data_IF_544614040533
#
_entry.id   IF_544614040533
#
_cell.length_a   1.000
_cell.length_b   1.000
_cell.length_c   1.000
_cell.angle_alpha   90.00
_cell.angle_beta   90.00
_cell.angle_gamma   90.00
#
_symmetry.space_group_name_H-M   'P 1'
#
loop_
_entity.id
_entity.type
_entity.pdbx_description
1 polymer ?
#
# COMPACT_ATOMS: atom_id res chain seq x y z
N UNK A 1 23.91 8.14 45.13
CA UNK A 1 22.66 8.66 44.81
C UNK A 1 22.51 9.92 44.18
N UNK A 2 22.38 11.28 44.72
CA UNK A 2 22.06 12.36 44.01
C UNK A 2 23.34 12.78 43.07
N UNK A 3 24.65 12.59 43.88
CA UNK A 3 26.08 13.40 42.77
C UNK A 3 25.89 12.11 41.60
N UNK A 4 26.07 10.79 41.74
CA UNK A 4 25.81 9.75 40.98
C UNK A 4 24.86 10.13 39.96
N UNK A 5 23.66 10.78 40.25
CA UNK A 5 22.16 10.70 39.43
C UNK A 5 23.07 11.51 38.40
N UNK A 6 23.35 12.69 38.49
CA UNK A 6 23.84 14.18 38.28
C UNK A 6 25.09 14.02 37.13
N UNK A 7 25.92 12.92 37.89
CA UNK A 7 27.06 12.30 36.81
C UNK A 7 26.61 11.31 35.66
N UNK A 8 25.43 10.41 35.66
CA UNK A 8 25.08 9.98 34.70
C UNK A 8 24.33 10.77 34.05
N UNK A 9 22.97 11.94 34.08
CA UNK A 9 23.02 12.68 33.66
C UNK A 9 23.89 13.57 32.42
N UNK A 10 25.09 14.11 32.98
CA UNK A 10 26.08 14.70 32.41
C UNK A 10 27.20 13.87 31.17
N UNK A 11 27.55 12.58 31.51
CA UNK A 11 27.80 11.55 30.58
C UNK A 11 26.56 11.38 29.31
N UNK A 12 25.54 10.93 29.78
CA UNK A 12 23.91 11.22 28.81
C UNK A 12 24.24 12.53 27.73
N UNK A 13 24.22 14.08 28.25
CA UNK A 13 24.84 14.97 27.71
C UNK A 13 25.68 15.26 26.56
N UNK A 14 26.77 14.60 27.04
CA UNK A 14 28.14 15.27 26.64
C UNK A 14 27.81 13.56 25.90
N UNK A 15 27.38 12.37 25.95
CA UNK A 15 27.55 11.62 24.37
C UNK A 15 26.30 11.84 23.37
N UNK A 16 25.34 13.15 23.82
CA UNK A 16 24.28 13.32 22.48
C UNK A 16 25.65 14.09 20.98
N UNK A 17 25.73 13.23 20.66
CA UNK A 17 26.54 13.37 19.08
C UNK A 17 25.55 14.25 18.35
N UNK A 18 26.28 15.47 17.95
CA UNK A 18 25.55 16.66 17.54
C UNK A 18 25.05 16.07 16.39
N UNK A 19 23.77 15.66 15.94
CA UNK A 19 23.60 15.06 14.70
C UNK A 19 23.34 15.94 13.07
N UNK A 20 23.91 15.46 12.76
CA UNK A 20 23.98 16.21 11.46
C UNK A 20 22.88 16.93 10.95
N UNK A 21 22.25 18.52 10.71
CA UNK A 21 21.08 18.39 10.13
C UNK A 21 20.76 17.92 9.27
N UNK A 22 19.50 16.52 8.83
CA UNK A 22 19.30 16.02 8.00
C UNK A 22 18.37 17.05 6.83
N UNK A 23 17.89 17.97 7.56
CA UNK A 23 17.51 19.56 6.85
C UNK A 23 17.97 19.17 5.35
N UNK A 24 19.56 19.69 4.70
CA UNK A 24 20.06 19.65 4.12
C UNK A 24 20.03 18.75 2.75
N UNK A 25 19.94 17.68 3.57
CA UNK A 25 19.59 16.38 2.75
C UNK A 25 18.28 16.06 1.81
N UNK A 26 17.33 16.70 2.74
CA UNK A 26 15.81 16.71 2.52
C UNK A 26 15.51 17.66 1.02
N UNK A 27 16.68 18.81 1.18
CA UNK A 27 16.45 20.24 0.12
C UNK A 27 17.21 19.69 -1.00
N UNK A 28 18.34 19.22 -0.25
CA UNK A 28 18.99 18.83 -2.22
C UNK A 28 17.87 17.62 -2.71
N UNK A 29 17.45 16.58 -2.04
CA UNK A 29 16.49 15.60 -2.65
C UNK A 29 15.17 15.82 -3.45
N UNK A 30 14.80 16.99 -2.89
CA UNK A 30 13.52 18.16 -3.23
C UNK A 30 13.89 18.88 -4.64
N UNK A 31 15.19 19.04 -4.36
CA UNK A 31 15.82 20.10 -5.82
C UNK A 31 15.60 18.91 -6.78
N UNK A 32 16.56 18.17 -6.27
CA UNK A 32 16.59 16.85 -7.60
C UNK A 32 15.39 16.49 -7.97
N UNK A 33 14.43 16.49 -7.17
CA UNK A 33 12.89 16.00 -7.70
C UNK A 33 12.47 16.58 -8.37
N UNK A 34 12.71 18.34 -8.01
CA UNK A 34 11.75 19.36 -9.16
C UNK A 34 12.69 19.44 -10.08
N UNK A 35 14.33 19.64 -10.49
CA UNK A 35 15.10 19.52 -12.16
C UNK A 35 14.47 18.07 -12.72
N UNK A 36 14.53 17.27 -11.76
CA UNK A 36 13.85 15.78 -13.12
C UNK A 36 12.62 15.96 -13.64
N UNK A 37 11.28 16.38 -13.00
CA UNK A 37 10.46 16.96 -13.39
C UNK A 37 10.28 17.89 -14.47
N UNK A 38 10.98 18.69 -14.56
CA UNK A 38 11.16 19.64 -15.03
C UNK A 38 11.81 19.26 -16.58
N UNK A 39 12.65 18.37 -16.38
CA UNK A 39 13.55 17.72 -17.64
C UNK A 39 12.58 16.51 -18.10
N UNK A 40 12.14 16.01 -17.50
CA UNK A 40 11.09 14.88 -18.05
C UNK A 40 9.57 15.68 -18.64
N UNK A 41 9.46 16.73 -18.36
CA UNK A 41 8.27 17.87 -18.81
C UNK A 41 8.41 18.14 -20.45
N UNK A 42 9.61 18.13 -20.56
CA UNK A 42 9.89 18.90 -21.78
C UNK A 42 10.32 17.75 -23.04
N UNK A 43 10.63 16.35 -22.25
CA UNK A 43 10.59 15.25 -23.23
C UNK A 43 9.54 14.48 -23.54
N UNK A 44 8.82 13.99 -22.74
CA UNK A 44 8.06 12.91 -22.28
C UNK A 44 6.86 13.21 -20.77
N UNK A 45 5.74 14.30 -21.35
CA UNK A 45 5.13 14.70 -19.97
C UNK A 45 4.26 13.38 -19.41
N UNK A 46 3.98 12.02 -20.07
CA UNK A 46 3.61 10.99 -18.94
C UNK A 46 4.54 10.62 -18.15
N UNK A 47 5.68 10.40 -18.18
CA UNK A 47 6.72 9.80 -17.23
C UNK A 47 6.60 11.54 -16.08
N UNK A 48 7.05 12.23 -16.56
CA UNK A 48 6.70 13.68 -15.63
C UNK A 48 5.47 13.26 -14.61
N UNK A 49 4.23 13.36 -14.97
CA UNK A 49 2.62 12.47 -14.53
C UNK A 49 3.04 11.50 -13.49
N UNK A 50 3.74 11.03 -13.79
CA UNK A 50 3.66 9.53 -13.00
C UNK A 50 4.62 10.06 -11.70
N UNK A 51 5.66 10.81 -12.24
CA UNK A 51 7.07 10.96 -11.22
C UNK A 51 6.02 11.72 -10.02
N UNK A 52 5.43 13.03 -10.58
CA UNK A 52 4.81 13.81 -9.26
C UNK A 52 3.68 13.19 -8.98
N UNK A 53 2.81 12.43 -9.71
CA UNK A 53 2.01 11.58 -8.55
C UNK A 53 2.27 10.32 -7.68
N UNK A 54 3.49 9.71 -7.92
CA UNK A 54 4.21 9.34 -7.09
C UNK A 54 5.05 9.71 -6.41
N UNK A 55 5.53 11.13 -6.32
CA UNK A 55 5.66 11.95 -4.50
C UNK A 55 4.95 11.73 -3.87
N UNK A 56 3.53 12.69 -4.67
CA UNK A 56 2.65 12.84 -3.69
C UNK A 56 1.98 11.89 -3.09
N UNK A 57 1.82 10.58 -3.40
CA UNK A 57 1.49 9.41 -2.91
C UNK A 57 2.60 8.91 -1.81
N UNK A 58 3.93 8.99 -2.27
CA UNK A 58 4.57 8.98 -1.10
C UNK A 58 4.45 9.67 0.08
N UNK A 59 4.35 11.06 0.04
CA UNK A 59 4.04 12.08 0.65
C UNK A 59 2.89 12.15 1.49
N UNK A 60 1.77 11.19 1.61
CA UNK A 60 0.60 10.96 2.01
C UNK A 60 0.86 9.97 2.36
N UNK A 61 1.35 8.36 2.07
CA UNK A 61 2.26 7.45 2.78
C UNK A 61 2.59 7.41 4.16
N UNK A 62 3.95 8.36 4.01
CA UNK A 62 4.48 8.94 4.68
C UNK A 62 3.67 9.45 6.04
N UNK A 63 2.89 10.30 5.97
CA UNK A 63 1.87 11.00 6.44
C UNK A 63 1.26 10.32 7.79
N UNK A 64 0.44 9.55 6.37
CA UNK A 64 -0.32 8.56 7.19
C UNK A 64 -0.38 7.33 8.10
N UNK A 65 1.24 7.43 7.97
CA UNK A 65 1.82 5.74 8.01
C UNK A 65 1.11 4.53 7.91
N UNK A 66 0.28 4.28 6.49
CA UNK A 66 -0.64 3.86 6.18
C UNK A 66 0.13 2.22 5.89
N UNK A 67 -0.44 1.23 6.97
CA UNK A 67 0.49 -0.21 6.75
C UNK A 67 -0.95 -1.24 6.49
N UNK A 68 -1.11 -2.22 5.19
CA UNK A 68 -1.73 -2.39 5.64
C UNK A 68 -2.03 -3.94 6.64
N UNK A 69 -0.63 -4.22 6.96
CA UNK A 69 -0.82 -5.59 7.61
C UNK A 69 -1.14 -4.91 9.57
N UNK A 70 -0.38 -3.62 9.94
CA UNK A 70 -0.77 -2.79 10.88
C UNK A 70 -2.55 -2.72 11.06
N UNK A 71 -2.95 -2.55 9.97
CA UNK A 71 -4.45 -2.17 10.10
C UNK A 71 -5.45 -3.69 10.19
N UNK A 72 -4.70 -4.57 9.56
CA UNK A 72 -5.43 -5.91 10.19
C UNK A 72 -4.71 -6.21 11.47
N UNK A 73 -3.67 -6.03 11.62
CA UNK A 73 -3.43 -6.65 13.12
C UNK A 73 -3.69 -5.92 14.44
N UNK A 74 -3.71 -4.61 14.38
CA UNK A 74 -3.69 -3.84 15.44
C UNK A 74 -5.40 -3.75 16.21
N UNK A 75 -6.62 -4.10 15.24
CA UNK A 75 -7.41 -4.37 15.79
C UNK A 75 -7.69 -5.52 16.59
N UNK A 76 -6.97 -6.42 16.42
CA UNK A 76 -6.73 -7.72 17.51
C UNK A 76 -6.19 -7.61 18.80
N UNK A 77 -5.13 -7.23 18.32
CA UNK A 77 -3.58 -6.68 19.56
C UNK A 77 -4.55 -5.69 20.89
N UNK A 78 -4.99 -4.51 20.30
CA UNK A 78 -5.01 -3.37 20.46
C UNK A 78 -6.11 -2.66 20.65
N UNK A 79 -7.35 -3.61 19.97
CA UNK A 79 -8.14 -3.06 19.44
C UNK A 79 -8.46 -1.63 19.39
N UNK A 80 -7.37 -1.35 19.11
CA UNK A 80 -7.35 0.47 17.76
C UNK A 80 -7.56 -0.19 16.28
N UNK A 81 -9.16 0.54 15.97
CA UNK A 81 -9.47 0.20 14.78
C UNK A 81 -9.26 1.53 14.04
N UNK A 82 -8.72 2.61 13.97
CA UNK A 82 -8.03 3.81 13.48
C UNK A 82 -7.89 3.57 11.83
N UNK A 83 -6.50 2.49 12.07
CA UNK A 83 -5.97 1.66 10.65
C UNK A 83 -6.65 0.84 9.81
N UNK A 84 -7.49 0.10 10.19
CA UNK A 84 -8.43 -0.86 9.34
C UNK A 84 -9.71 0.51 8.90
N UNK A 85 -10.10 0.92 9.55
CA UNK A 85 -10.93 2.55 9.18
C UNK A 85 -10.77 3.01 7.85
N UNK A 86 -9.60 3.33 8.66
CA UNK A 86 -8.62 4.38 7.27
C UNK A 86 -8.32 3.73 6.04
N UNK A 87 -8.23 2.12 5.91
CA UNK A 87 -8.13 1.21 4.61
C UNK A 87 -9.16 0.80 4.29
N UNK A 88 -10.40 0.47 4.81
CA UNK A 88 -12.19 0.39 4.55
C UNK A 88 -12.48 1.92 3.92
N UNK A 89 -12.21 3.47 4.43
CA UNK A 89 -12.56 4.35 3.30
C UNK A 89 -11.38 4.55 2.20
N UNK A 90 -10.37 4.07 2.16
CA UNK A 90 -9.27 4.13 1.20
C UNK A 90 -10.19 3.41 0.31
N UNK A 91 -10.50 2.27 0.63
CA UNK A 91 -10.92 1.23 -0.48
C UNK A 91 -12.36 1.99 -1.08
N UNK A 92 -13.41 2.51 -0.43
CA UNK A 92 -14.49 2.80 -1.00
C UNK A 92 -14.04 4.39 -2.06
N UNK A 93 -13.26 5.06 -1.79
CA UNK A 93 -12.44 6.06 -2.25
C UNK A 93 -12.48 5.17 -3.75
N UNK A 94 -11.39 4.77 -3.41
CA UNK A 94 -10.60 4.22 -4.66
C UNK A 94 -11.56 3.24 -5.65
N UNK A 95 -13.03 2.53 -4.88
CA UNK A 95 -13.83 2.32 -5.73
C UNK A 95 -14.86 2.98 -6.30
N UNK A 96 -15.18 3.92 -5.84
CA UNK A 96 -15.82 5.07 -6.64
C UNK A 96 -15.24 5.59 -7.73
N UNK A 97 -13.88 6.25 -7.56
CA UNK A 97 -12.66 6.30 -8.52
C UNK A 97 -12.44 5.47 -9.88
N UNK A 98 -12.41 4.44 -9.54
CA UNK A 98 -12.59 3.11 -10.68
C UNK A 98 -14.04 3.33 -11.25
N UNK A 99 -14.93 3.24 -11.02
CA UNK A 99 -16.21 3.22 -11.53
C UNK A 99 -16.42 4.53 -12.15
N UNK A 100 -16.14 5.88 -11.98
CA UNK A 100 -16.28 6.91 -12.88
C UNK A 100 -15.08 6.55 -14.19
N UNK A 101 -13.93 6.28 -13.24
CA UNK A 101 -13.13 5.77 -14.93
C UNK A 101 -13.88 5.03 -15.82
N UNK A 102 -13.81 3.69 -15.20
CA UNK A 102 -14.60 2.36 -16.12
C UNK A 102 -15.59 3.05 -17.01
N UNK A 103 -17.15 4.12 -16.51
CA UNK A 103 -18.03 4.67 -16.89
C UNK A 103 -17.80 4.99 -18.16
N UNK A 104 -16.63 6.17 -17.95
CA UNK A 104 -16.12 6.86 -19.20
C UNK A 104 -16.00 6.01 -20.47
N UNK A 105 -15.12 4.72 -19.96
CA UNK A 105 -14.27 3.67 -20.90
C UNK A 105 -15.68 2.68 -21.92
N UNK A 106 -16.55 2.48 -20.73
CA UNK A 106 -17.72 1.75 -21.33
C UNK A 106 -18.65 2.28 -22.33
N UNK A 107 -18.95 3.92 -21.80
CA UNK A 107 -19.59 4.50 -23.01
C UNK A 107 -19.13 4.84 -24.10
N UNK A 108 -17.45 4.73 -24.47
CA UNK A 108 -16.94 5.42 -25.94
C UNK A 108 -16.31 4.10 -26.25
N UNK A 109 -16.35 2.66 -26.11
CA UNK A 109 -15.28 1.97 -26.79
C UNK A 109 -16.04 0.13 -26.97
N UNK A 110 -17.08 0.31 -25.86
CA UNK A 110 -17.95 -0.63 -25.84
C UNK A 110 -17.02 -1.86 -24.66
N UNK A 111 -17.27 -3.01 -24.09
CA UNK A 111 -17.11 -4.41 -23.18
C UNK A 111 -15.73 -5.08 -23.88
N UNK A 112 -14.63 -3.91 -24.24
CA UNK A 112 -13.06 -4.61 -24.14
C UNK A 112 -12.37 -5.24 -23.22
N UNK A 113 -12.28 -6.05 -22.63
CA UNK A 113 -11.67 -7.06 -21.50
C UNK A 113 -10.25 -6.31 -21.20
N UNK A 114 -9.68 -6.14 -22.63
CA UNK A 114 -8.29 -5.83 -22.86
C UNK A 114 -7.92 -3.96 -22.71
N UNK A 115 -9.02 -3.26 -23.20
CA UNK A 115 -9.14 -2.12 -22.64
C UNK A 115 -9.50 -1.48 -21.22
N UNK A 116 -10.03 -2.43 -20.75
CA UNK A 116 -10.55 -2.00 -19.37
C UNK A 116 -9.20 -1.80 -18.23
N UNK A 117 -9.21 -0.49 -17.60
CA UNK A 117 -8.94 -0.76 -16.48
C UNK A 117 -8.92 -0.97 -15.29
N UNK A 118 -8.27 -2.28 -14.97
CA UNK A 118 -8.49 -3.28 -13.80
C UNK A 118 -7.93 -4.55 -13.97
N UNK A 119 -7.37 -5.49 -14.99
CA UNK A 119 -6.42 -6.39 -14.77
C UNK A 119 -7.42 -7.32 -14.15
N UNK A 120 -7.89 -7.96 -15.15
CA UNK A 120 -9.63 -9.09 -14.44
C UNK A 120 -8.73 -10.03 -14.52
N UNK A 121 -8.38 -10.66 -13.64
CA UNK A 121 -7.33 -11.81 -13.33
C UNK A 121 -7.97 -12.74 -12.63
N UNK A 122 -8.22 -14.31 -13.08
CA UNK A 122 -8.89 -15.31 -12.67
C UNK A 122 -8.53 -15.46 -11.14
N UNK A 123 -9.38 -15.36 -10.24
CA UNK A 123 -10.04 -15.87 -9.06
C UNK A 123 -10.25 -17.18 -8.91
N UNK A 124 -8.78 -17.88 -8.14
CA UNK A 124 -8.92 -19.17 -7.82
C UNK A 124 -8.47 -19.49 -6.71
N UNK A 125 -8.28 -20.89 -6.74
CA UNK A 125 -7.20 -21.40 -5.43
C UNK A 125 -6.10 -20.98 -5.64
N UNK A 126 -5.21 -20.98 -6.40
CA UNK A 126 -3.88 -20.16 -6.57
C UNK A 126 -3.87 -18.80 -5.60
N UNK A 127 -4.87 -18.20 -5.99
CA UNK A 127 -5.40 -16.81 -5.34
C UNK A 127 -5.02 -17.00 -3.84
N UNK A 128 -5.96 -17.79 -3.48
CA UNK A 128 -5.92 -18.46 -2.09
C UNK A 128 -4.73 -18.55 -1.19
N UNK A 129 -3.97 -19.30 -1.58
CA UNK A 129 -3.08 -20.17 -1.30
C UNK A 129 -1.67 -18.77 -1.09
N UNK A 130 -1.74 -18.35 -2.34
CA UNK A 130 -0.53 -16.64 -2.94
C UNK A 130 -1.31 -16.29 -1.64
N UNK A 131 -2.00 -15.58 -1.18
CA UNK A 131 -2.44 -14.72 -0.35
C UNK A 131 -1.97 -14.93 0.89
N UNK A 132 -2.38 -16.82 1.42
CA UNK A 132 -2.08 -16.75 2.29
C UNK A 132 -0.37 -16.39 2.62
N UNK A 133 0.14 -17.39 1.61
CA UNK A 133 1.83 -17.22 1.51
C UNK A 133 2.20 -15.91 2.28
N UNK A 134 1.63 -14.97 1.38
CA UNK A 134 2.10 -13.86 1.35
C UNK A 134 1.15 -12.99 2.48
N UNK A 135 0.31 -13.30 3.25
CA UNK A 135 0.15 -12.57 4.88
C UNK A 135 1.07 -12.89 5.77
N UNK A 136 1.92 -14.79 5.76
CA UNK A 136 3.06 -15.01 6.55
C UNK A 136 3.66 -14.43 6.00
N UNK A 137 4.51 -13.78 5.03
CA UNK A 137 5.29 -13.05 4.54
C UNK A 137 5.37 -11.73 4.97
N UNK A 138 4.11 -11.26 5.07
CA UNK A 138 4.37 -9.69 5.63
C UNK A 138 4.46 -9.57 7.18
N UNK A 139 3.96 -10.45 7.85
CA UNK A 139 3.75 -10.61 9.05
C UNK A 139 5.21 -10.71 9.80
N UNK A 140 5.98 -11.93 9.07
CA UNK A 140 7.89 -12.01 9.16
C UNK A 140 8.22 -10.52 8.95
N UNK A 141 7.82 -9.95 7.29
CA UNK A 141 8.72 -8.70 6.82
C UNK A 141 8.84 -7.75 8.05
N UNK A 142 7.73 -7.77 9.03
CA UNK A 142 7.16 -6.40 9.70
C UNK A 142 6.30 -5.28 9.20
N UNK A 143 6.09 -5.40 7.78
CA UNK A 143 5.20 -4.69 7.30
C UNK A 143 5.20 -5.18 6.12
N UNK A 144 3.75 -4.29 5.54
CA UNK A 144 3.94 -4.15 3.43
C UNK A 144 4.86 -4.05 3.24
N UNK A 145 4.44 -4.18 1.33
CA UNK A 145 5.78 -3.58 0.35
C UNK A 145 5.32 -1.81 0.67
N UNK A 146 4.30 -1.09 0.60
CA UNK A 146 4.46 0.13 0.91
C UNK A 146 5.23 0.55 2.35
N UNK A 147 4.60 -0.26 3.39
CA UNK A 147 4.84 -0.19 4.87
C UNK A 147 6.80 0.23 4.89
N UNK A 148 7.30 -0.95 4.49
CA UNK A 148 8.75 -1.08 3.86
C UNK A 148 9.32 0.01 2.88
N UNK A 149 8.52 0.14 2.38
CA UNK A 149 9.21 1.56 1.08
C UNK A 149 9.04 3.00 1.95
N UNK A 150 8.51 3.30 2.92
CA UNK A 150 8.44 4.14 3.50
C UNK A 150 9.14 4.14 4.97
N UNK A 151 9.51 3.15 5.51
CA UNK A 151 10.20 3.33 6.59
C UNK A 151 12.14 3.03 6.11
N UNK A 152 12.13 2.81 5.18
CA UNK A 152 13.60 3.00 4.72
C UNK A 152 13.75 4.32 4.16
N UNK A 153 12.65 4.89 3.81
CA UNK A 153 12.45 6.61 3.30
C UNK A 153 12.65 7.40 4.42
N UNK A 154 12.03 6.60 5.90
CA UNK A 154 12.45 7.55 7.16
C UNK A 154 13.89 7.13 7.69
N UNK A 155 14.65 6.36 6.86
CA UNK A 155 16.01 5.70 7.13
C UNK A 155 16.27 4.45 8.08
N UNK A 156 15.27 3.88 7.86
CA UNK A 156 15.24 2.14 8.54
C UNK A 156 16.36 1.62 8.10
N UNK A 157 17.64 1.14 8.40
CA UNK A 157 18.39 0.19 7.81
C UNK A 157 17.66 -1.36 7.81
N UNK A 158 16.73 -1.68 8.84
CA UNK A 158 16.42 -2.94 8.68
C UNK A 158 15.71 -3.49 7.39
N UNK A 159 15.33 -2.01 7.16
CA UNK A 159 13.66 -2.35 6.05
C UNK A 159 14.84 -2.62 4.42
N UNK A 160 15.85 -2.03 4.64
CA UNK A 160 16.49 -2.68 2.86
C UNK A 160 16.67 -4.65 3.03
N UNK A 161 17.12 -4.92 3.96
CA UNK A 161 17.36 -6.30 4.11
C UNK A 161 16.10 -7.00 3.15
N UNK A 162 15.16 -6.35 4.00
CA UNK A 162 13.49 -6.88 3.40
C UNK A 162 13.26 -6.40 2.23
N UNK A 163 13.94 -4.93 1.44
CA UNK A 163 13.63 -5.11 -0.13
C UNK A 163 14.17 -5.75 -0.42
N UNK A 164 15.21 -5.81 -0.46
CA UNK A 164 16.15 -6.80 -1.54
C UNK A 164 15.69 -8.39 -1.38
N UNK A 165 14.98 -8.88 -0.05
CA UNK A 165 14.18 -10.04 -0.21
C UNK A 165 13.05 -10.05 -0.93
N UNK A 166 12.47 -8.66 -0.58
CA UNK A 166 11.22 -8.60 -2.06
C UNK A 166 11.74 -8.60 -3.43
N UNK A 167 12.42 -7.88 -3.93
CA UNK A 167 13.21 -8.07 -5.11
C UNK A 167 13.35 -8.64 -5.69
N UNK A 168 13.86 -10.13 -5.14
CA UNK A 168 14.55 -11.29 -5.38
C UNK A 168 13.48 -12.18 -5.65
N UNK A 169 12.48 -12.51 -4.83
CA UNK A 169 11.52 -13.30 -4.49
C UNK A 169 10.27 -12.72 -5.68
N UNK A 170 10.36 -11.67 -5.66
CA UNK A 170 9.80 -11.00 -7.04
C UNK A 170 10.03 -11.84 -8.55
N UNK A 171 11.25 -11.79 -8.64
CA UNK A 171 12.33 -12.21 -10.03
C UNK A 171 11.90 -12.98 -9.74
N UNK A 172 12.07 -13.89 -8.53
CA UNK A 172 11.62 -15.35 -8.82
C UNK A 172 10.43 -16.11 -9.21
N UNK A 173 9.50 -15.24 -8.62
CA UNK A 173 7.90 -15.58 -8.74
C UNK A 173 7.89 -15.27 -10.30
N UNK A 174 8.58 -13.97 -10.83
CA UNK A 174 7.84 -13.67 -12.31
C UNK A 174 8.72 -14.69 -13.41
N UNK A 175 10.19 -15.00 -13.00
CA UNK A 175 10.35 -16.48 -13.86
C UNK A 175 9.76 -17.73 -13.89
N UNK A 176 9.13 -17.71 -12.85
CA UNK A 176 8.52 -19.18 -12.55
C UNK A 176 7.17 -19.08 -12.96
N UNK A 177 6.91 -17.91 -12.99
CA UNK A 177 5.32 -17.62 -13.20
C UNK A 177 4.57 -18.44 -14.64
N UNK A 178 5.58 -18.73 -15.35
CA UNK A 178 4.91 -19.48 -16.47
C UNK A 178 4.28 -21.03 -16.21
N UNK A 179 5.06 -21.82 -15.41
CA UNK A 179 4.93 -22.94 -14.85
C UNK A 179 3.79 -22.95 -14.26
N UNK A 180 3.56 -21.75 -12.97
CA UNK A 180 2.21 -21.56 -12.17
C UNK A 180 1.33 -21.74 -13.02
N UNK A 181 1.06 -20.91 -14.55
CA UNK A 181 0.35 -20.39 -15.20
C UNK A 181 -0.69 -21.83 -15.92
N UNK A 182 0.73 -22.36 -16.75
CA UNK A 182 -0.01 -23.24 -17.68
C UNK A 182 -0.71 -24.60 -16.06
N UNK A 183 0.32 -25.05 -15.01
CA UNK A 183 -0.42 -25.80 -14.52
C UNK A 183 -1.60 -25.61 -13.41
N UNK A 184 -1.70 -24.19 -13.00
CA UNK A 184 -2.80 -24.00 -12.44
C UNK A 184 -3.68 -22.81 -12.33
N UNK A 185 -3.28 -21.83 -13.17
CA UNK A 185 -4.13 -20.29 -13.45
C UNK A 185 -5.34 -20.82 -14.73
N UNK A 186 -4.60 -21.39 -15.71
CA UNK A 186 -5.14 -21.40 -16.65
C UNK A 186 -6.58 -21.98 -16.95
N UNK A 187 -6.64 -22.98 -16.33
CA UNK A 187 -8.11 -23.76 -15.64
C UNK A 187 -8.59 -22.86 -14.77
N UNK A 188 -8.82 -21.84 -14.06
CA UNK A 188 -9.44 -20.92 -13.26
C UNK A 188 -10.31 -19.71 -14.12
N UNK A 189 -11.28 -20.37 -13.86
CA UNK A 189 -12.46 -19.50 -14.36
C UNK A 189 -12.51 -17.59 -13.86
N UNK A 190 -12.33 -17.03 -15.14
CA UNK A 190 -12.45 -15.89 -14.22
C UNK A 190 -13.92 -15.19 -14.27
N UNK A 191 -14.63 -14.67 -13.30
CA UNK A 191 -15.62 -14.08 -12.96
C UNK A 191 -15.51 -12.58 -12.87
N UNK A 192 -16.18 -12.33 -13.72
CA UNK A 192 -16.36 -10.57 -13.88
C UNK A 192 -17.73 -10.34 -13.30
N UNK A 193 -18.03 -10.29 -12.08
CA UNK A 193 -19.72 -9.56 -11.71
C UNK A 193 -19.78 -8.91 -12.74
N UNK A 194 -19.36 -7.67 -13.32
CA UNK A 194 -19.94 -6.94 -14.92
C UNK A 194 -20.13 -7.18 -15.87
N UNK A 195 -20.03 -8.29 -15.79
CA UNK A 195 -20.80 -9.19 -17.30
C UNK A 195 -22.19 -9.60 -16.66
N UNK A 196 -22.73 -9.75 -15.35
CA UNK A 196 -23.83 -10.51 -14.89
C UNK A 196 -24.76 -9.52 -14.31
N UNK A 197 -24.36 -7.97 -14.02
CA UNK A 197 -24.58 -6.70 -13.13
C UNK A 197 -24.14 -5.74 -13.66
N UNK A 198 -25.41 -4.68 -13.86
CA UNK A 198 -25.40 -3.60 -14.08
C UNK A 198 -23.86 -2.95 -13.33
N UNK A 199 -22.85 -1.76 -13.64
CA UNK A 199 -21.89 -1.62 -13.19
C UNK A 199 -22.60 -0.80 -11.72
N UNK A 200 -23.31 0.00 -12.00
CA UNK A 200 -24.37 1.03 -10.77
C UNK A 200 -24.71 -0.22 -9.52
N UNK A 201 -24.92 -1.10 -9.60
CA UNK A 201 -25.59 -2.54 -8.96
C UNK A 201 -23.89 -2.68 -8.33
N UNK A 202 -23.29 -3.05 -9.17
CA UNK A 202 -22.25 -4.01 -8.48
C UNK A 202 -21.23 -2.88 -7.56
N UNK A 203 -20.85 -1.91 -8.23
CA UNK A 203 -20.41 -0.78 -7.59
C UNK A 203 -21.23 -0.13 -6.09
N UNK A 204 -22.53 0.00 -5.82
CA UNK A 204 -23.39 0.25 -4.85
C UNK A 204 -23.29 -0.94 -3.68
N UNK A 205 -23.44 -2.29 -4.03
CA UNK A 205 -23.07 -3.56 -3.68
C UNK A 205 -21.73 -3.55 -2.89
N UNK A 206 -20.80 -3.26 -3.34
CA UNK A 206 -19.71 -3.19 -2.94
C UNK A 206 -19.25 -2.21 -2.21
N UNK A 207 -20.06 -1.00 -2.10
CA UNK A 207 -19.94 0.48 -1.30
C UNK A 207 -20.86 -0.25 0.22
N UNK A 208 -22.17 -0.43 -0.27
CA UNK A 208 -23.05 -1.33 1.27
C UNK A 208 -21.93 -2.23 1.76
N UNK A 209 -21.67 -2.93 1.26
CA UNK A 209 -20.40 -4.22 1.77
C UNK A 209 -19.36 -3.41 2.89
N UNK A 210 -18.85 -2.69 1.85
CA UNK A 210 -17.71 -1.58 3.10
C UNK A 210 -18.20 -0.41 3.95
N UNK A 211 -19.17 -0.25 3.76
CA UNK A 211 -20.08 0.28 4.83
C UNK A 211 -20.62 -0.27 5.64
N UNK A 212 -21.14 -1.81 5.81
CA UNK A 212 -21.27 -2.45 6.62
C UNK A 212 -19.89 -2.49 7.49
N UNK A 213 -18.76 -3.57 7.23
CA UNK A 213 -17.75 -3.90 7.22
C UNK A 213 -17.13 -2.45 8.51
N UNK A 214 -17.07 -1.07 7.58
CA UNK A 214 -16.44 -0.33 8.55
C UNK A 214 -17.58 0.13 10.31
N UNK A 215 -18.84 -0.37 10.09
CA UNK A 215 -19.84 -0.13 11.39
C UNK A 215 -18.88 -0.93 11.71
N UNK A 216 -19.08 -1.95 10.99
CA UNK A 216 -18.53 -3.51 12.22
C UNK A 216 -17.53 -3.16 13.36
N UNK A 217 -16.64 -2.43 12.32
CA UNK A 217 -15.08 -2.11 13.47
C UNK A 217 -15.11 -1.43 13.63
N UNK A 218 -16.38 -0.48 13.58
CA UNK A 218 -16.53 0.89 14.68
C UNK A 218 -16.98 0.05 15.90
N UNK A 219 -17.84 -0.90 15.79
CA UNK A 219 -18.99 -1.35 16.96
C UNK A 219 -17.93 -2.35 17.56
N UNK A 220 -16.52 -2.91 17.20
CA UNK A 220 -15.53 -4.15 17.58
C UNK A 220 -15.04 -2.83 18.91
N UNK A 221 -14.50 -1.91 18.07
CA UNK A 221 -14.06 -0.81 18.93
C UNK A 221 -14.85 -0.51 20.24
N UNK A 222 -15.56 0.30 20.21
CA UNK A 222 -16.51 0.70 21.08
C UNK A 222 -16.56 -0.45 22.04
N UNK A 223 -16.60 -2.15 21.68
CA UNK A 223 -16.92 -3.02 22.60
C UNK A 223 -15.61 -3.79 23.25
N UNK A 224 -14.24 -3.09 23.03
CA UNK A 224 -13.27 -3.39 23.70
C UNK A 224 -12.58 -2.23 24.24
N UNK A 225 -13.06 -1.16 23.83
CA UNK A 225 -12.74 -0.02 24.58
C UNK A 225 -13.50 0.54 25.98
N UNK A 226 -14.62 -0.17 26.44
CA UNK A 226 -15.23 -0.36 27.65
C UNK A 226 -14.58 -1.03 28.66
#
# INVERSE_FOLDING_TARGET
>A
MSKEMDELIKQRQGQVKKENSQIPYGVALLLITLIMCAILWKSKYNYAVCLGVGVIIGIILRYSRFCFTAAFRDPFISGNTRGLRGMILAMIVSTVGFAVIQSGYIHNKGIDYNLIPGAVSSVGIHVMIGAFIFGIGMVLAGGCASGVLMRIGEGHALHWVVLIGFIIGTILGAKDYSFWYEHFIKDAKTIYFLEHFDLKIVVLGQIVVLIILYKLALRYENRHLK
#
